data_IF_459132984981
#
_entry.id   IF_459132984981
#
_cell.length_a   1.000
_cell.length_b   1.000
_cell.length_c   1.000
_cell.angle_alpha   90.00
_cell.angle_beta   90.00
_cell.angle_gamma   90.00
#
_symmetry.space_group_name_H-M   'P 1'
#
loop_
_entity.id
_entity.type
_entity.pdbx_description
1 polymer ?
#
# COMPACT_ATOMS: atom_id res chain seq x y z
N UNK A 1 19.81 11.73 0.01
CA UNK A 1 19.53 12.50 1.11
C UNK A 1 18.32 12.71 1.87
N UNK A 2 17.20 12.60 1.01
CA UNK A 2 16.09 12.61 1.58
C UNK A 2 15.40 11.45 2.31
N UNK A 3 15.65 10.11 1.43
CA UNK A 3 14.87 9.08 2.24
C UNK A 3 15.78 8.27 3.09
N UNK A 4 16.81 9.05 3.61
CA UNK A 4 17.69 7.96 4.70
C UNK A 4 17.95 9.27 5.88
N UNK A 5 17.49 10.57 5.83
CA UNK A 5 17.61 11.47 6.67
C UNK A 5 16.97 12.83 6.87
N UNK A 6 15.96 13.04 5.63
CA UNK A 6 14.96 14.01 6.01
C UNK A 6 13.44 13.29 5.96
N UNK A 7 13.09 12.46 5.55
CA UNK A 7 11.77 11.78 5.37
C UNK A 7 10.99 12.00 6.79
N UNK A 8 9.96 12.77 6.66
CA UNK A 8 9.16 12.86 8.17
C UNK A 8 8.55 11.60 8.11
N UNK A 9 9.24 11.07 9.56
CA UNK A 9 8.23 9.30 9.82
C UNK A 9 7.08 9.63 9.95
N UNK A 10 6.10 10.65 10.47
CA UNK A 10 4.68 10.75 11.11
C UNK A 10 4.13 11.05 10.21
N UNK A 11 4.27 11.86 8.96
CA UNK A 11 4.13 11.95 7.65
C UNK A 11 4.26 10.79 6.54
N UNK A 12 4.77 10.24 6.76
CA UNK A 12 5.05 8.98 5.84
C UNK A 12 3.95 8.20 6.15
N UNK A 13 4.13 7.93 7.84
CA UNK A 13 2.85 7.26 8.60
C UNK A 13 2.06 7.05 8.28
N UNK A 14 1.22 8.59 8.42
CA UNK A 14 0.26 9.02 8.25
C UNK A 14 -0.65 9.00 6.60
N UNK A 15 0.24 9.22 5.81
CA UNK A 15 0.17 9.25 4.41
C UNK A 15 0.05 7.63 3.96
N UNK A 16 0.67 6.56 4.34
CA UNK A 16 0.46 5.22 4.38
C UNK A 16 -0.52 4.65 4.89
N UNK A 17 -1.49 4.75 5.83
CA UNK A 17 -2.59 4.95 6.59
C UNK A 17 -3.50 5.49 5.36
N UNK A 18 -3.50 6.48 5.03
CA UNK A 18 -4.98 7.19 4.58
C UNK A 18 -4.41 6.47 2.51
N UNK A 19 -3.23 6.28 2.27
CA UNK A 19 -3.65 5.59 1.14
C UNK A 19 -4.34 3.85 1.39
N UNK A 20 -3.61 3.07 2.58
CA UNK A 20 -4.22 2.25 2.56
C UNK A 20 -5.54 2.20 2.54
N UNK A 21 -6.60 2.84 3.37
CA UNK A 21 -7.97 3.34 3.41
C UNK A 21 -8.26 3.28 2.47
N UNK A 22 -7.84 4.15 1.72
CA UNK A 22 -8.17 4.96 0.16
C UNK A 22 -8.19 3.03 -1.12
N UNK A 23 -7.03 2.63 -1.12
CA UNK A 23 -7.08 1.48 -1.70
C UNK A 23 -8.40 0.70 -1.30
N UNK A 24 -8.53 0.17 -0.13
CA UNK A 24 -9.43 -0.60 0.30
C UNK A 24 -10.88 -0.08 -0.39
N UNK A 25 -11.13 1.07 -0.05
CA UNK A 25 -12.23 1.84 -0.18
C UNK A 25 -12.67 1.79 -1.77
N UNK A 26 -11.68 1.87 -2.49
CA UNK A 26 -11.79 1.35 -3.71
C UNK A 26 -11.70 0.33 -4.76
N UNK A 27 -11.20 -0.79 -4.07
CA UNK A 27 -11.49 -2.12 -4.13
C UNK A 27 -12.83 -2.43 -4.08
N UNK A 28 -13.40 -1.85 -2.65
CA UNK A 28 -15.44 -2.06 -2.54
C UNK A 28 -15.96 -1.25 -3.40
N UNK A 29 -15.61 -0.68 -3.69
CA UNK A 29 -16.24 0.38 -5.26
C UNK A 29 -16.01 -0.58 -6.43
N UNK A 30 -14.94 -1.35 -6.86
CA UNK A 30 -15.02 -2.13 -7.96
C UNK A 30 -13.94 -1.05 -8.64
N UNK A 31 -13.80 -0.05 -8.17
CA UNK A 31 -12.20 0.73 -9.22
C UNK A 31 -11.17 -0.17 -8.70
N UNK A 32 -10.94 -1.10 -9.59
CA UNK A 32 -9.51 -1.63 -9.34
C UNK A 32 -8.66 -1.12 -10.00
N UNK A 33 -8.43 -0.42 -11.21
CA UNK A 33 -7.05 0.41 -11.58
C UNK A 33 -6.14 1.68 -10.32
N UNK A 34 -7.29 2.08 -10.02
CA UNK A 34 -7.10 3.53 -9.01
C UNK A 34 -6.75 2.55 -7.68
N UNK A 35 -7.30 1.60 -7.37
CA UNK A 35 -7.23 0.83 -6.61
C UNK A 35 -5.44 -0.03 -6.35
N UNK A 36 -5.20 -0.47 -7.58
CA UNK A 36 -3.96 -1.12 -7.56
C UNK A 36 -2.95 0.47 -7.59
N UNK A 37 -3.13 1.76 -7.93
CA UNK A 37 -2.20 2.59 -7.84
C UNK A 37 -2.12 3.30 -6.71
N UNK A 38 -3.29 2.89 -5.76
CA UNK A 38 -2.68 3.23 -3.84
C UNK A 38 -2.29 1.77 -3.64
N UNK A 39 -2.07 1.04 -3.82
CA UNK A 39 -1.46 0.05 -3.19
C UNK A 39 0.42 -0.03 -3.95
N UNK A 40 0.44 0.76 -4.76
CA UNK A 40 1.93 0.91 -5.41
C UNK A 40 2.36 2.26 -4.60
N UNK A 41 1.85 3.07 -4.35
CA UNK A 41 1.56 3.87 -3.63
C UNK A 41 2.09 3.58 -1.57
N UNK A 42 1.37 2.56 -1.43
CA UNK A 42 1.63 2.24 -0.08
C UNK A 42 2.75 1.15 0.17
N UNK A 43 2.98 0.46 -0.77
CA UNK A 43 4.82 0.33 -1.35
C UNK A 43 5.81 0.76 -1.25
N UNK A 44 5.73 2.03 -2.02
CA UNK A 44 6.67 3.09 -2.08
C UNK A 44 6.97 3.71 -0.67
N UNK A 45 5.59 4.00 0.35
CA UNK A 45 5.62 4.72 1.80
C UNK A 45 5.93 3.63 2.38
N UNK A 46 6.07 2.83 2.34
CA UNK A 46 6.80 1.64 3.05
C UNK A 46 8.37 1.68 2.47
N UNK A 47 8.32 1.37 1.72
CA UNK A 47 10.18 1.27 1.35
C UNK A 47 11.26 2.93 1.57
N UNK A 48 10.34 3.94 1.76
CA UNK A 48 10.97 5.21 2.34
C UNK A 48 10.84 5.18 4.19
N UNK A 49 9.73 4.23 4.41
CA UNK A 49 10.07 4.00 6.09
C UNK A 49 10.77 3.40 6.57
N UNK A 50 11.15 2.06 5.54
CA UNK A 50 12.13 0.85 5.89
C UNK A 50 13.74 1.44 5.63
N UNK A 51 13.62 2.40 4.47
CA UNK A 51 15.21 3.35 4.29
C UNK A 51 15.27 4.15 5.54
N UNK A 52 14.21 4.83 6.25
CA UNK A 52 14.44 5.85 7.40
C UNK A 52 14.76 5.01 8.42
N UNK A 53 14.93 3.21 9.05
CA UNK A 53 14.90 2.68 9.72
C UNK A 53 14.00 2.78 11.16
N UNK A 54 12.62 3.45 10.22
CA UNK A 54 11.73 3.56 10.63
C UNK A 54 10.80 2.65 11.22
N UNK A 55 11.07 1.13 10.85
CA UNK A 55 10.77 -0.20 10.94
C UNK A 55 11.28 -1.17 11.47
N UNK A 56 10.33 -1.91 12.68
CA UNK A 56 11.40 -2.82 13.13
C UNK A 56 10.83 -3.81 12.40
N UNK A 57 11.20 -5.64 12.62
CA UNK A 57 11.55 -6.41 11.63
C UNK A 57 10.00 -6.77 12.23
N UNK A 58 9.31 -7.04 12.80
CA UNK A 58 8.01 -7.55 13.27
C UNK A 58 6.88 -6.53 12.38
N UNK A 59 7.22 -4.93 12.34
CA UNK A 59 6.27 -4.38 11.76
C UNK A 59 6.69 -4.34 10.32
N UNK A 60 7.94 -4.47 9.50
CA UNK A 60 7.90 -5.06 8.47
C UNK A 60 7.02 -5.84 7.79
N UNK A 61 7.20 -7.41 8.47
CA UNK A 61 6.47 -8.46 8.30
C UNK A 61 4.84 -7.71 8.37
N UNK A 62 4.56 -7.48 9.20
CA UNK A 62 3.20 -6.72 8.91
C UNK A 62 2.72 -6.20 7.84
N UNK A 63 3.35 -5.11 8.03
CA UNK A 63 3.16 -4.32 6.18
C UNK A 63 3.53 -4.87 5.41
N UNK A 64 4.57 -5.68 4.86
CA UNK A 64 4.58 -6.54 3.71
C UNK A 64 3.27 -7.59 3.52
N UNK A 65 2.46 -8.02 4.96
CA UNK A 65 1.03 -8.67 4.52
C UNK A 65 0.23 -7.79 4.49
N UNK A 66 0.09 -6.76 4.56
CA UNK A 66 -1.42 -5.70 5.04
C UNK A 66 -1.57 -5.51 3.00
N UNK A 67 -0.34 -4.52 2.59
CA UNK A 67 0.19 -4.59 1.24
C UNK A 67 -0.72 -5.49 0.18
N UNK A 68 0.23 -6.90 0.17
CA UNK A 68 0.23 -7.78 -0.50
C UNK A 68 -1.18 -8.27 -0.19
N UNK A 69 -2.68 -8.12 1.04
CA UNK A 69 -3.71 -8.49 0.87
C UNK A 69 -4.45 -7.83 0.31
N UNK A 70 -4.37 -6.09 -0.05
CA UNK A 70 -4.70 -5.17 -1.12
C UNK A 70 -4.63 -5.83 -2.10
N UNK A 71 -3.32 -5.90 -2.78
CA UNK A 71 -2.98 -6.46 -3.86
C UNK A 71 -3.79 -7.92 -4.37
N UNK A 72 -3.39 -8.75 -3.82
CA UNK A 72 -4.35 -9.94 -3.84
C UNK A 72 -6.47 -9.84 -4.52
N UNK A 73 -6.76 -8.88 -2.98
CA UNK A 73 -8.08 -8.69 -3.60
C UNK A 73 -8.57 -7.60 -4.56
N UNK A 74 -7.33 -6.99 -4.93
CA UNK A 74 -7.35 -6.22 -6.53
C UNK A 74 -7.47 -7.52 -7.92
N UNK A 75 -6.04 -8.29 -7.57
CA UNK A 75 -6.27 -9.30 -8.51
C UNK A 75 -7.04 -10.14 -8.91
N UNK A 76 -7.89 -10.81 -7.74
CA UNK A 76 -8.89 -11.58 -7.43
C UNK A 76 -10.17 -10.92 -8.16
N UNK A 77 -10.38 -9.58 -8.08
CA UNK A 77 -11.62 -8.96 -8.70
C UNK A 77 -11.59 -8.77 -10.20
N UNK A 78 -9.87 -8.10 -10.15
CA UNK A 78 -9.81 -8.00 -11.83
C UNK A 78 -10.05 -9.38 -12.53
N UNK A 79 -9.20 -10.82 -12.34
CA UNK A 79 -9.90 -11.82 -12.99
C UNK A 79 -10.74 -12.52 -13.13
N UNK A 80 -12.05 -12.23 -11.95
CA UNK A 80 -13.63 -12.23 -12.19
C UNK A 80 -13.78 -10.95 -12.63
N UNK A 81 -13.87 -10.43 -13.45
CA UNK A 81 -14.11 -8.95 -14.09
C UNK A 81 -13.94 -9.43 -16.09
N UNK A 82 -12.52 -10.06 -15.97
CA UNK A 82 -12.12 -10.74 -17.39
C UNK A 82 -12.40 -11.70 -17.60
N UNK A 83 -13.25 -12.67 -16.56
CA UNK A 83 -14.41 -13.75 -16.96
C UNK A 83 -15.49 -13.21 -17.61
N UNK A 84 -15.98 -12.04 -17.40
CA UNK A 84 -17.61 -11.57 -18.01
C UNK A 84 -17.58 -11.07 -19.22
N UNK A 85 -16.42 -10.92 -20.19
CA UNK A 85 -15.96 -10.70 -21.24
C UNK A 85 -15.85 -11.55 -21.91
#
# INVERSE_FOLDING_TARGET
EYNFNVADIDRLRKSFSLAEAEASMLIDKGLLLPAYDMCLKCSHLFNLLDARGAVSVTERVKTISQIRSLVVRVAQKYCADQGRT
#
